data_IF_706207312550
#
_entry.id   IF_706207312550
#
_cell.length_a   1.000
_cell.length_b   1.000
_cell.length_c   1.000
_cell.angle_alpha   90.00
_cell.angle_beta   90.00
_cell.angle_gamma   90.00
#
_symmetry.space_group_name_H-M   'P 1'
#
loop_
_entity.id
_entity.type
_entity.pdbx_description
1 polymer ?
#
# COMPACT_ATOMS: atom_id res chain seq x y z
N UNK A 1 -17.81 18.75 82.35
CA UNK A 1 -17.78 19.45 80.84
C UNK A 1 -16.71 18.82 79.90
N UNK A 2 -17.35 18.06 79.09
CA UNK A 2 -16.75 16.52 78.42
C UNK A 2 -16.99 17.65 76.57
N UNK A 3 -15.95 17.77 75.89
CA UNK A 3 -16.23 18.45 74.78
C UNK A 3 -15.90 17.89 74.00
N UNK A 4 -16.58 16.77 73.04
CA UNK A 4 -16.42 16.17 72.27
C UNK A 4 -15.95 17.05 70.69
N UNK A 5 -14.83 16.90 70.39
CA UNK A 5 -14.42 17.63 69.09
C UNK A 5 -15.18 16.23 67.94
N UNK A 6 -15.96 16.91 66.88
CA UNK A 6 -16.29 16.39 65.91
C UNK A 6 -15.25 16.35 64.76
N UNK A 7 -14.72 15.35 64.26
CA UNK A 7 -13.86 15.05 63.25
C UNK A 7 -14.37 15.38 61.87
N UNK A 8 -14.53 16.29 61.26
CA UNK A 8 -15.11 16.00 60.01
C UNK A 8 -14.33 15.77 58.72
N UNK A 9 -14.47 14.18 57.88
CA UNK A 9 -13.75 13.54 57.30
C UNK A 9 -14.44 14.45 56.09
N UNK A 10 -13.17 15.38 55.34
CA UNK A 10 -13.94 15.82 54.06
C UNK A 10 -13.33 14.41 53.04
N UNK A 11 -14.42 13.76 52.47
CA UNK A 11 -13.74 12.37 51.14
C UNK A 11 -13.63 13.53 49.97
N UNK A 12 -12.58 13.93 50.03
CA UNK A 12 -12.44 14.62 48.07
C UNK A 12 -12.53 13.02 47.24
N UNK A 13 -13.48 13.06 46.69
CA UNK A 13 -14.08 12.17 45.28
C UNK A 13 -12.63 12.25 44.34
N UNK A 14 -11.72 10.85 44.55
CA UNK A 14 -10.85 10.45 43.46
C UNK A 14 -11.37 10.62 42.17
N UNK A 15 -11.38 11.50 41.03
CA UNK A 15 -11.60 11.89 39.85
C UNK A 15 -10.38 11.02 39.53
N UNK A 16 -10.34 10.10 39.20
CA UNK A 16 -9.83 9.01 38.28
C UNK A 16 -10.42 9.64 36.70
N UNK A 17 -9.32 10.72 35.76
CA UNK A 17 -9.58 11.19 34.55
C UNK A 17 -9.52 9.75 34.03
N UNK A 18 -10.61 9.44 33.25
CA UNK A 18 -10.45 8.17 32.00
C UNK A 18 -9.87 9.20 30.85
N UNK A 19 -8.31 9.28 30.71
CA UNK A 19 -7.66 9.49 29.72
C UNK A 19 -8.40 8.40 28.53
N UNK A 20 -8.97 9.17 27.51
CA UNK A 20 -9.68 8.13 26.10
C UNK A 20 -8.35 7.35 25.43
N UNK A 21 -8.29 6.21 25.27
CA UNK A 21 -7.55 5.41 24.73
C UNK A 21 -7.06 5.79 23.48
N UNK A 22 -5.87 6.16 22.84
CA UNK A 22 -5.80 6.66 21.47
C UNK A 22 -5.95 5.40 20.22
N UNK A 23 -6.50 5.52 19.90
CA UNK A 23 -7.59 4.26 18.32
C UNK A 23 -6.02 4.53 17.37
N UNK A 24 -5.95 3.53 17.24
CA UNK A 24 -4.60 3.22 16.04
C UNK A 24 -5.45 2.30 14.82
N UNK A 25 -5.72 3.44 14.03
CA UNK A 25 -6.13 2.40 12.62
C UNK A 25 -4.67 1.70 12.09
N UNK A 26 -4.86 0.37 11.45
CA UNK A 26 -3.40 -0.01 10.79
C UNK A 26 -4.57 -0.01 8.94
N UNK A 27 -3.25 0.36 8.05
CA UNK A 27 -3.54 0.22 7.05
C UNK A 27 -2.53 -0.79 6.50
N UNK A 28 -2.78 -1.68 6.25
CA UNK A 28 -2.46 -2.93 5.45
C UNK A 28 -2.57 -3.01 3.79
N UNK A 29 -1.08 -2.82 3.59
CA UNK A 29 -0.71 -2.84 2.29
C UNK A 29 -0.14 -4.50 1.60
N UNK A 30 -1.66 -4.61 0.57
CA UNK A 30 -0.86 -6.60 -0.02
C UNK A 30 -0.72 -5.55 -1.41
N UNK A 31 0.58 -6.60 -2.28
CA UNK A 31 0.63 -5.97 -3.14
C UNK A 31 2.02 -7.23 -3.80
N UNK A 32 2.45 -6.99 -4.80
CA UNK A 32 3.98 -7.24 -5.31
C UNK A 32 5.10 -6.16 -5.02
N UNK A 33 6.13 -6.43 -6.02
CA UNK A 33 6.88 -5.45 -5.46
C UNK A 33 7.43 -4.02 -6.19
N UNK A 34 6.46 -3.73 -6.94
CA UNK A 34 5.86 -1.98 -6.79
C UNK A 34 5.27 -1.45 -5.60
N UNK A 35 5.03 -2.10 -4.55
CA UNK A 35 4.61 -1.55 -3.29
C UNK A 35 5.87 -2.00 -2.29
N UNK A 36 6.28 -3.24 -2.26
CA UNK A 36 6.89 -3.48 -1.17
C UNK A 36 7.59 -3.34 -0.51
N UNK A 37 8.05 -3.00 0.72
CA UNK A 37 9.23 -2.67 1.21
C UNK A 37 10.44 -3.49 1.99
N UNK A 38 11.45 -3.07 1.06
CA UNK A 38 12.47 -3.58 0.82
C UNK A 38 13.66 -3.98 1.68
N UNK A 39 13.30 -3.00 3.17
CA UNK A 39 14.50 -3.08 3.83
C UNK A 39 14.27 -3.96 4.66
N UNK A 40 15.00 -4.04 6.39
CA UNK A 40 15.17 -5.22 7.24
C UNK A 40 14.54 -6.82 6.92
N UNK A 41 13.46 -6.97 6.70
CA UNK A 41 13.01 -8.36 6.49
C UNK A 41 12.99 -9.39 5.32
N UNK A 42 13.20 -8.07 4.45
CA UNK A 42 12.86 -8.31 3.44
C UNK A 42 13.68 -9.57 2.71
N UNK A 43 15.46 -9.57 2.91
CA UNK A 43 15.77 -10.84 2.40
C UNK A 43 16.58 -11.14 3.41
N UNK A 44 15.62 -11.99 4.82
CA UNK A 44 16.76 -12.37 6.24
C UNK A 44 17.24 -12.04 6.51
N UNK A 45 17.17 -10.38 6.73
CA UNK A 45 18.38 -9.49 7.48
C UNK A 45 19.55 -9.19 6.82
N UNK A 46 19.40 -9.30 5.36
CA UNK A 46 20.41 -8.84 4.56
C UNK A 46 20.58 -7.33 4.51
N UNK A 47 21.52 -6.57 4.59
CA UNK A 47 21.69 -5.00 4.21
C UNK A 47 20.99 -4.64 3.12
N UNK A 48 20.07 -3.96 3.41
CA UNK A 48 19.15 -3.46 1.87
C UNK A 48 20.11 -2.50 1.19
N UNK A 49 20.63 -1.49 1.65
CA UNK A 49 22.06 -0.75 1.10
C UNK A 49 22.97 -1.74 0.04
N UNK A 50 23.13 -2.40 0.50
CA UNK A 50 24.45 -3.42 -0.12
C UNK A 50 23.70 -4.48 -1.23
N UNK A 51 22.41 -4.78 -1.59
CA UNK A 51 22.10 -5.53 -1.62
C UNK A 51 20.70 -5.44 -2.19
N UNK A 52 19.55 -4.40 -1.99
CA UNK A 52 18.37 -3.93 -2.92
C UNK A 52 18.49 -2.62 -3.42
N UNK A 53 19.34 -1.48 -2.70
CA UNK A 53 19.06 -0.11 -3.05
C UNK A 53 19.78 -0.04 -4.56
N UNK A 54 18.67 0.87 -4.83
CA UNK A 54 18.06 1.75 -4.79
C UNK A 54 16.59 0.99 -4.97
N UNK A 55 16.56 0.01 -5.21
CA UNK A 55 14.74 -0.87 -5.33
C UNK A 55 14.15 -0.23 -4.10
N UNK A 56 12.70 0.47 -4.31
CA UNK A 56 11.74 0.84 -3.61
C UNK A 56 11.02 0.64 -4.02
N UNK A 57 9.39 0.16 -3.45
CA UNK A 57 8.15 0.27 -3.32
C UNK A 57 7.53 1.14 -2.57
N UNK A 58 6.73 1.63 -3.30
CA UNK A 58 6.03 2.64 -3.11
C UNK A 58 5.26 2.76 -1.45
N UNK A 59 4.80 1.50 -0.88
CA UNK A 59 4.66 1.59 0.42
C UNK A 59 5.85 1.39 1.58
N UNK A 60 6.84 1.34 1.43
CA UNK A 60 7.94 1.30 1.70
C UNK A 60 7.96 2.89 2.44
N UNK A 61 8.16 4.12 1.44
CA UNK A 61 7.65 5.17 1.95
C UNK A 61 6.47 5.91 2.17
N UNK A 62 5.47 5.26 2.60
CA UNK A 62 3.77 5.67 2.26
C UNK A 62 3.14 6.18 4.02
N UNK A 63 4.25 5.42 4.88
CA UNK A 63 4.17 5.68 6.52
C UNK A 63 4.10 7.40 6.96
N UNK A 64 5.20 8.11 5.94
CA UNK A 64 5.15 9.68 6.14
C UNK A 64 3.70 10.34 5.96
N UNK A 65 3.23 10.03 5.07
CA UNK A 65 1.47 10.41 4.42
C UNK A 65 0.53 10.05 5.10
N UNK A 66 0.87 9.17 6.09
CA UNK A 66 -0.23 8.83 7.08
C UNK A 66 0.29 9.66 8.91
N UNK A 67 0.95 10.55 8.95
CA UNK A 67 1.52 11.51 10.17
C UNK A 67 0.06 11.93 10.40
N UNK A 68 -0.04 12.18 11.98
CA UNK A 68 -0.92 12.97 12.27
C UNK A 68 -1.58 14.18 11.48
N UNK A 69 -0.52 15.04 10.95
CA UNK A 69 -0.53 16.59 10.53
C UNK A 69 -1.89 15.79 9.52
N UNK A 70 -1.49 14.44 8.53
CA UNK A 70 -2.11 14.77 7.21
C UNK A 70 -3.80 13.88 7.45
N UNK A 71 -3.74 13.14 8.97
CA UNK A 71 -5.05 12.52 9.14
C UNK A 71 -6.45 13.10 8.55
N UNK A 72 -6.65 14.99 8.69
CA UNK A 72 -7.66 15.35 9.11
C UNK A 72 -8.25 15.54 7.61
N UNK A 73 -7.11 15.14 6.34
CA UNK A 73 -7.87 14.98 4.91
C UNK A 73 -8.44 13.64 4.71
N UNK A 74 -8.18 12.83 5.59
CA UNK A 74 -8.78 11.31 5.65
C UNK A 74 -9.81 11.05 6.45
N UNK A 75 -10.36 12.18 7.04
CA UNK A 75 -11.83 11.72 7.89
C UNK A 75 -13.04 10.60 7.05
N UNK A 76 -13.02 10.90 5.90
CA UNK A 76 -13.86 10.01 5.42
C UNK A 76 -13.72 8.56 5.62
N UNK A 77 -11.95 8.51 5.55
CA UNK A 77 -11.75 6.79 5.75
C UNK A 77 -10.82 6.51 7.32
N UNK A 78 -10.28 7.70 7.71
CA UNK A 78 -9.84 7.06 8.92
C UNK A 78 -10.81 8.24 9.91
N UNK A 79 -11.04 7.35 11.54
CA UNK A 79 -11.55 8.00 12.36
C UNK A 79 -10.56 7.52 13.53
N UNK A 80 -9.63 6.63 13.76
CA UNK A 80 -8.39 6.41 14.42
C UNK A 80 -7.41 7.94 14.89
N UNK A 81 -7.27 8.21 15.90
CA UNK A 81 -6.00 9.14 15.99
C UNK A 81 -4.88 8.92 15.77
N UNK A 82 -4.50 8.10 15.28
CA UNK A 82 -2.78 7.87 14.92
C UNK A 82 -2.98 6.20 14.01
N UNK A 83 -2.04 6.39 12.89
CA UNK A 83 -2.00 5.40 11.68
C UNK A 83 -0.59 4.68 11.81
N UNK A 84 -0.98 3.71 11.50
CA UNK A 84 0.37 2.56 11.51
C UNK A 84 0.06 1.76 9.72
N UNK A 85 0.58 2.09 8.83
CA UNK A 85 1.39 1.46 7.66
C UNK A 85 1.78 0.12 8.05
N UNK A 86 1.07 -1.09 8.05
CA UNK A 86 1.59 -2.63 7.89
C UNK A 86 2.10 -2.77 6.36
N UNK A 87 3.01 -2.70 5.93
CA UNK A 87 3.94 -3.25 4.00
C UNK A 87 3.42 -5.15 4.34
N UNK A 88 2.89 -5.75 3.75
CA UNK A 88 2.50 -6.86 3.67
C UNK A 88 2.62 -7.24 2.48
N UNK A 89 3.05 -6.34 0.92
CA UNK A 89 3.90 -6.59 -0.07
C UNK A 89 4.72 -7.15 -0.14
N UNK A 90 4.68 -8.19 -1.22
CA UNK A 90 6.26 -8.94 -1.69
C UNK A 90 6.63 -9.32 -3.41
N UNK A 91 7.37 -8.85 -3.33
CA UNK A 91 8.40 -9.15 -4.76
C UNK A 91 7.99 -10.59 -4.88
N UNK A 92 6.99 -10.37 -6.85
CA UNK A 92 7.12 -11.85 -7.36
C UNK A 92 6.06 -12.08 -6.73
N UNK A 93 4.46 -11.70 -6.01
CA UNK A 93 3.90 -12.12 -5.75
C UNK A 93 2.35 -11.81 -6.92
N UNK A 94 1.48 -12.67 -7.03
CA UNK A 94 0.49 -12.57 -7.92
C UNK A 94 -0.55 -12.70 -6.49
N UNK A 95 -1.94 -12.32 -6.79
CA UNK A 95 -3.01 -12.35 -6.02
C UNK A 95 -2.96 -13.98 -5.43
N UNK A 96 -2.58 -14.95 -6.16
CA UNK A 96 -2.70 -16.33 -6.21
C UNK A 96 -1.64 -16.78 -4.73
N UNK A 97 -0.35 -16.20 -5.76
CA UNK A 97 0.30 -17.10 -4.45
C UNK A 97 1.44 -16.28 -3.32
N UNK A 98 0.43 -14.61 -3.06
CA UNK A 98 0.17 -14.34 -2.00
C UNK A 98 -0.68 -14.90 -1.33
N UNK A 99 -2.24 -15.35 -1.62
CA UNK A 99 -2.88 -16.16 -1.19
C UNK A 99 -2.14 -17.64 -0.79
N UNK A 100 -2.11 -18.65 -1.35
CA UNK A 100 -1.26 -19.54 -1.35
C UNK A 100 0.08 -19.87 0.12
N UNK A 101 0.87 -18.63 0.08
CA UNK A 101 1.79 -18.94 1.01
C UNK A 101 1.62 -18.42 2.22
N UNK A 102 0.14 -18.60 2.47
CA UNK A 102 -0.52 -17.75 3.94
C UNK A 102 -0.39 -16.31 4.59
N UNK A 103 0.44 -15.39 3.41
CA UNK A 103 0.11 -14.22 3.49
C UNK A 103 -0.96 -13.44 3.93
N UNK A 104 -2.00 -13.42 3.19
CA UNK A 104 -3.64 -13.18 3.32
C UNK A 104 -3.79 -13.45 4.74
N UNK A 105 -3.79 -14.82 4.98
CA UNK A 105 -4.01 -15.26 6.26
C UNK A 105 -3.70 -14.71 7.46
N UNK A 106 -2.38 -14.15 7.39
CA UNK A 106 -1.76 -13.75 8.51
C UNK A 106 -2.42 -12.26 8.63
N UNK A 107 -3.06 -11.20 7.66
CA UNK A 107 -3.51 -10.28 7.67
C UNK A 107 -5.05 -10.23 8.06
N UNK A 108 -5.59 -11.35 7.68
CA UNK A 108 -6.96 -11.56 8.29
C UNK A 108 -7.31 -11.92 9.49
N UNK A 109 -6.56 -12.54 10.25
CA UNK A 109 -6.63 -12.83 11.84
C UNK A 109 -6.20 -11.95 12.78
N UNK A 110 -5.47 -10.80 11.61
CA UNK A 110 -4.75 -9.46 12.66
C UNK A 110 -6.12 -8.25 12.42
N UNK A 111 -6.99 -9.13 10.94
CA UNK A 111 -7.29 -7.37 11.11
C UNK A 111 -8.69 -7.12 12.50
N UNK A 112 -9.11 -5.47 12.47
CA UNK A 112 -9.51 -5.46 13.60
C UNK A 112 -11.00 -3.96 12.81
N UNK A 113 -11.68 -3.90 13.00
CA UNK A 113 -13.12 -3.20 12.71
C UNK A 113 -12.46 -1.67 12.56
N UNK A 114 -12.71 -1.29 11.27
CA UNK A 114 -11.94 0.31 10.75
C UNK A 114 -10.44 -0.07 10.71
N UNK A 115 -9.78 -1.09 10.51
CA UNK A 115 -8.41 -0.77 9.82
C UNK A 115 -8.38 -1.43 7.80
N UNK A 116 -7.62 -0.18 7.36
CA UNK A 116 -7.86 -0.27 6.12
C UNK A 116 -6.61 -1.60 5.13
N UNK A 117 -7.20 -1.86 4.29
CA UNK A 117 -6.85 -2.96 3.22
C UNK A 117 -6.76 -2.34 2.09
N UNK A 118 -5.28 -1.83 1.44
CA UNK A 118 -4.53 -1.25 0.06
C UNK A 118 -4.38 -2.33 -0.54
N UNK A 119 -4.86 -2.87 -1.78
CA UNK A 119 -4.55 -4.21 -2.54
C UNK A 119 -4.42 -3.58 -4.04
N UNK A 120 -2.95 -3.74 -4.10
CA UNK A 120 -2.38 -3.83 -5.80
C UNK A 120 -1.75 -5.20 -6.42
N UNK A 121 -2.12 -5.37 -7.20
CA UNK A 121 -1.85 -6.70 -8.29
C UNK A 121 -2.43 -6.73 -9.04
N UNK A 122 -1.46 -7.47 -10.11
CA UNK A 122 -1.57 -7.52 -11.47
C UNK A 122 -0.46 -7.83 -12.60
N UNK A 123 0.61 -7.27 -11.76
CA UNK A 123 2.08 -7.02 -12.40
C UNK A 123 2.49 -8.50 -12.78
N UNK A 124 2.44 -9.63 -11.75
CA UNK A 124 2.98 -10.89 -12.10
C UNK A 124 1.80 -11.92 -12.01
N UNK A 125 0.47 -11.68 -11.49
CA UNK A 125 -1.06 -12.30 -12.20
C UNK A 125 -0.63 -12.33 -13.66
N UNK A 126 -0.47 -11.43 -14.42
CA UNK A 126 -0.54 -11.17 -16.27
C UNK A 126 1.04 -11.99 -16.23
N UNK A 127 1.55 -12.52 -16.14
CA UNK A 127 2.80 -13.13 -16.49
C UNK A 127 2.65 -14.60 -16.80
N UNK A 128 2.77 -14.77 -18.30
CA UNK A 128 1.54 -15.70 -18.52
C UNK A 128 2.99 -17.00 -18.62
N UNK A 129 4.06 -16.39 -19.13
CA UNK A 129 5.46 -17.03 -19.10
C UNK A 129 5.94 -17.64 -17.66
N UNK A 130 5.29 -17.23 -16.62
CA UNK A 130 5.98 -18.01 -15.58
C UNK A 130 5.15 -18.53 -14.75
N UNK A 131 3.96 -19.95 -14.97
CA UNK A 131 3.09 -20.61 -14.78
C UNK A 131 2.89 -20.73 -13.36
N UNK A 132 4.38 -20.32 -12.27
CA UNK A 132 4.30 -20.19 -10.65
C UNK A 132 3.75 -19.49 -10.34
N UNK A 133 3.20 -18.10 -11.07
CA UNK A 133 2.67 -17.25 -10.63
C UNK A 133 1.81 -16.46 -11.13
N UNK A 134 1.63 -16.98 -12.16
CA UNK A 134 0.56 -16.79 -13.53
C UNK A 134 -1.17 -16.86 -12.99
N UNK A 135 -1.95 -16.12 -13.34
CA UNK A 135 -3.11 -16.62 -12.87
C UNK A 135 -4.24 -15.42 -13.89
N UNK A 136 -4.79 -16.60 -14.60
CA UNK A 136 -6.41 -16.14 -15.56
C UNK A 136 -7.22 -14.66 -15.06
N UNK A 137 -7.20 -13.79 -15.78
CA UNK A 137 -7.80 -12.63 -15.32
C UNK A 137 -9.42 -12.63 -14.32
N UNK A 138 -9.91 -14.05 -14.59
CA UNK A 138 -10.98 -14.43 -14.11
C UNK A 138 -10.60 -15.19 -12.57
N UNK A 139 -9.64 -15.38 -12.65
CA UNK A 139 -9.32 -16.07 -11.28
C UNK A 139 -8.42 -14.79 -10.22
N UNK A 140 -7.82 -14.14 -11.18
CA UNK A 140 -7.26 -12.50 -10.50
C UNK A 140 -8.64 -11.68 -10.13
N UNK A 141 -9.68 -11.61 -10.79
CA UNK A 141 -10.96 -11.34 -9.97
C UNK A 141 -11.45 -12.00 -8.85
N UNK A 142 -11.61 -13.27 -8.92
CA UNK A 142 -11.41 -14.61 -7.42
C UNK A 142 -11.10 -13.76 -6.12
N UNK A 143 -9.94 -13.95 -6.56
CA UNK A 143 -8.83 -13.57 -5.18
C UNK A 143 -9.17 -12.25 -5.07
N UNK A 144 -9.28 -11.35 -5.86
CA UNK A 144 -9.82 -9.52 -5.39
C UNK A 144 -11.14 -10.23 -4.58
N UNK A 145 -12.57 -10.83 -5.13
CA UNK A 145 -13.58 -10.85 -4.32
C UNK A 145 -13.64 -11.38 -2.81
N UNK A 146 -12.45 -12.46 -3.15
CA UNK A 146 -12.20 -12.74 -1.67
C UNK A 146 -11.48 -11.90 -0.60
N UNK A 147 -10.40 -10.94 -0.99
CA UNK A 147 -9.84 -10.16 -0.23
C UNK A 147 -10.68 -9.19 -0.19
N UNK A 148 -11.65 -8.90 -0.86
CA UNK A 148 -12.49 -7.69 -0.06
C UNK A 148 -13.76 -8.03 0.39
N UNK A 149 -14.12 -9.50 0.18
CA UNK A 149 -15.11 -9.73 1.43
C UNK A 149 -14.94 -10.26 2.52
N UNK A 150 -13.52 -10.79 2.65
CA UNK A 150 -12.90 -11.18 3.78
C UNK A 150 -12.33 -10.01 4.65
N UNK A 151 -12.24 -8.72 4.36
CA UNK A 151 -11.52 -7.47 4.58
C UNK A 151 -13.16 -7.38 5.72
N UNK A 152 -13.67 -7.27 5.12
CA UNK A 152 -15.22 -6.82 4.73
C UNK A 152 -16.30 -7.55 6.37
N UNK A 153 -15.81 -8.74 6.16
CA UNK A 153 -16.09 -9.86 7.60
C UNK A 153 -15.33 -9.20 8.97
N UNK A 154 -14.47 -8.84 8.63
CA UNK A 154 -13.59 -8.56 9.72
C UNK A 154 -13.78 -6.87 10.10
N UNK A 155 -14.51 -6.13 9.83
CA UNK A 155 -15.03 -4.84 9.50
C UNK A 155 -14.16 -3.66 9.32
N UNK A 156 -13.07 -4.50 8.44
CA UNK A 156 -12.10 -3.61 7.55
C UNK A 156 -12.83 -3.46 6.30
N UNK A 157 -11.86 -2.15 5.94
CA UNK A 157 -12.34 -1.03 4.62
C UNK A 157 -11.67 -2.02 3.23
N UNK A 158 -11.87 -2.85 2.62
CA UNK A 158 -11.40 -3.00 1.22
C UNK A 158 -11.08 -1.54 0.48
N UNK A 159 -9.90 -1.38 -0.58
CA UNK A 159 -9.71 -0.21 -1.50
C UNK A 159 -8.79 -0.91 -2.05
N UNK A 160 -9.09 -1.16 -3.45
CA UNK A 160 -8.54 -1.73 -4.70
C UNK A 160 -7.85 -0.53 -5.27
N UNK A 161 -6.51 -1.29 -5.29
CA UNK A 161 -6.13 -0.08 -6.22
C UNK A 161 -5.75 -0.96 -7.81
N UNK A 162 -5.86 -0.54 -8.64
CA UNK A 162 -5.40 -1.15 -10.05
C UNK A 162 -4.35 -0.73 -9.88
N UNK A 163 -3.47 -1.54 -11.00
CA UNK A 163 -1.38 -2.02 -10.74
C UNK A 163 -1.05 -0.58 -11.61
N UNK A 164 0.02 0.03 -10.60
CA UNK A 164 0.88 1.00 -11.10
C UNK A 164 1.53 1.09 -12.40
N UNK A 165 1.69 1.79 -12.93
CA UNK A 165 1.74 1.92 -14.67
C UNK A 165 3.08 1.65 -14.69
N UNK A 166 3.60 0.51 -15.75
CA UNK A 166 4.97 0.32 -16.27
C UNK A 166 5.69 1.83 -17.00
N UNK A 167 6.61 1.70 -17.06
CA UNK A 167 7.66 3.15 -17.85
C UNK A 167 7.49 2.45 -19.69
N UNK A 168 6.19 1.64 -19.80
CA UNK A 168 6.31 1.28 -21.33
C UNK A 168 4.79 0.96 -21.25
N UNK A 169 3.97 0.76 -22.65
CA UNK A 169 4.19 1.76 -24.08
C UNK A 169 4.41 2.92 -23.98
N UNK A 170 5.70 4.09 -24.58
CA UNK A 170 5.24 5.15 -24.84
C UNK A 170 4.46 5.26 -26.36
N UNK A 171 3.69 5.92 -26.29
CA UNK A 171 3.16 6.80 -27.91
C UNK A 171 3.16 8.13 -27.84
N UNK A 172 3.76 8.77 -28.53
CA UNK A 172 4.12 10.15 -29.33
C UNK A 172 4.12 11.35 -28.27
N UNK A 173 4.97 10.80 -27.08
CA UNK A 173 5.41 11.38 -25.77
C UNK A 173 4.15 11.07 -24.74
N UNK A 174 3.15 10.22 -24.93
CA UNK A 174 1.95 9.96 -23.81
C UNK A 174 2.32 8.72 -23.66
N UNK A 175 2.37 7.96 -21.95
CA UNK A 175 2.14 6.42 -21.59
C UNK A 175 1.02 6.12 -21.62
N UNK A 176 1.08 4.81 -22.46
CA UNK A 176 0.18 3.99 -22.69
C UNK A 176 -0.19 2.73 -21.32
N UNK A 177 -1.27 2.47 -21.03
CA UNK A 177 -1.82 1.71 -20.58
C UNK A 177 -0.81 0.10 -20.86
N UNK A 178 -0.19 -0.46 -20.05
CA UNK A 178 0.02 -2.11 -20.11
C UNK A 178 -0.55 -3.15 -19.84
N UNK A 179 -1.35 -2.29 -18.57
CA UNK A 179 -1.82 -4.22 -17.97
C UNK A 179 -3.22 -4.15 -18.61
N UNK A 180 -4.04 -3.55 -19.02
CA UNK A 180 -4.97 -4.13 -20.34
C UNK A 180 -6.53 -4.83 -19.42
N UNK A 181 -6.36 -6.11 -19.50
CA UNK A 181 -7.51 -7.16 -19.20
C UNK A 181 -7.48 -6.90 -17.48
N UNK A 182 -6.01 -6.94 -16.61
CA UNK A 182 -6.06 -7.00 -15.48
C UNK A 182 -6.55 -5.56 -14.73
N UNK A 183 -6.11 -4.78 -15.58
CA UNK A 183 -6.60 -3.52 -14.96
C UNK A 183 -8.30 -3.39 -14.80
N UNK A 184 -8.75 -3.88 -16.19
CA UNK A 184 -10.58 -3.74 -16.19
C UNK A 184 -10.89 -4.78 -15.25
N UNK A 185 -10.30 -5.68 -15.08
CA UNK A 185 -10.61 -6.73 -13.93
C UNK A 185 -10.81 -6.24 -12.50
N UNK A 186 -9.94 -5.36 -11.75
CA UNK A 186 -9.87 -5.14 -11.01
C UNK A 186 -10.98 -3.64 -10.87
N UNK A 187 -10.95 -3.03 -11.84
CA UNK A 187 -12.49 -2.01 -11.88
C UNK A 187 -13.73 -2.78 -11.79
N UNK A 188 -13.45 -3.86 -12.72
CA UNK A 188 -15.17 -4.26 -12.61
C UNK A 188 -15.67 -4.89 -11.40
N UNK A 189 -14.10 -5.63 -10.85
CA UNK A 189 -14.43 -6.27 -9.38
C UNK A 189 -14.70 -5.10 -8.52
N UNK A 190 -14.15 -3.83 -8.36
CA UNK A 190 -14.71 -2.60 -7.36
C UNK A 190 -15.69 -2.62 -7.79
N UNK A 191 -16.51 -2.23 -8.93
CA UNK A 191 -17.75 -2.16 -9.50
C UNK A 191 -19.16 -3.12 -8.54
N UNK A 192 -18.36 -4.39 -8.99
CA UNK A 192 -19.55 -5.44 -8.53
C UNK A 192 -19.66 -5.73 -7.26
N UNK A 193 -18.45 -5.38 -6.45
CA UNK A 193 -18.45 -5.31 -4.91
C UNK A 193 -19.06 -3.95 -4.35
N UNK A 194 -18.72 -2.98 -4.88
CA UNK A 194 -19.32 -1.59 -4.05
C UNK A 194 -18.40 -1.11 -3.45
N UNK A 195 -16.88 -1.41 -3.95
CA UNK A 195 -15.91 -1.73 -2.98
C UNK A 195 -15.29 -0.11 -3.39
N UNK A 196 -14.36 0.58 -2.91
CA UNK A 196 -13.71 2.01 -3.16
C UNK A 196 -12.44 1.42 -3.88
N UNK A 197 -12.43 2.43 -4.83
CA UNK A 197 -11.39 1.93 -5.96
C UNK A 197 -9.93 3.07 -6.22
N UNK A 198 -9.16 2.88 -6.34
CA UNK A 198 -8.05 4.13 -6.74
C UNK A 198 -7.37 3.33 -7.97
N UNK A 199 -7.56 4.11 -8.93
CA UNK A 199 -7.49 4.09 -10.33
C UNK A 199 -5.70 4.58 -10.70
N UNK A 200 -4.92 3.93 -9.96
CA UNK A 200 -3.77 4.28 -9.93
C UNK A 200 -3.15 4.10 -11.54
N UNK A 201 -3.63 2.77 -11.83
CA UNK A 201 -3.00 3.22 -13.55
C UNK A 201 -3.59 4.76 -14.37
N UNK A 202 -4.04 5.12 -14.21
CA UNK A 202 -4.96 6.17 -14.82
C UNK A 202 -3.90 7.17 -14.25
N UNK A 203 -3.85 7.22 -13.20
CA UNK A 203 -3.38 8.08 -11.78
C UNK A 203 -1.42 8.64 -12.55
N UNK A 204 -1.20 6.95 -12.39
CA UNK A 204 0.55 7.05 -13.00
C UNK A 204 0.43 7.42 -14.23
N UNK A 205 0.09 6.92 -15.37
CA UNK A 205 -0.04 7.25 -16.37
C UNK A 205 0.21 8.65 -16.59
N UNK A 206 -0.84 9.53 -16.01
CA UNK A 206 -1.70 11.00 -16.05
C UNK A 206 0.43 11.42 -15.86
N UNK A 207 0.29 11.10 -14.36
CA UNK A 207 1.61 12.31 -13.67
C UNK A 207 2.79 11.76 -14.65
N UNK A 208 3.39 10.91 -15.09
CA UNK A 208 4.78 10.12 -15.75
C UNK A 208 4.41 10.74 -17.17
N UNK A 209 3.33 10.90 -18.19
CA UNK A 209 3.20 11.42 -19.41
C UNK A 209 3.96 13.07 -19.21
N UNK A 210 3.20 13.45 -17.77
CA UNK A 210 3.45 15.05 -17.16
C UNK A 210 4.84 15.14 -17.36
N UNK A 211 5.54 14.34 -16.08
CA UNK A 211 7.20 14.62 -16.12
C UNK A 211 7.84 14.16 -17.13
N UNK A 212 7.43 13.47 -18.04
CA UNK A 212 8.42 13.48 -19.24
C UNK A 212 8.81 12.02 -19.52
N UNK A 213 8.97 11.39 -20.86
CA UNK A 213 9.32 10.27 -20.73
C UNK A 213 11.39 10.14 -20.15
N UNK A 214 11.71 10.61 -20.51
CA UNK A 214 13.58 10.69 -20.42
C UNK A 214 13.34 10.97 -18.52
N UNK A 215 12.67 11.91 -18.35
CA UNK A 215 12.87 12.43 -16.67
C UNK A 215 12.11 11.45 -16.03
N UNK A 216 11.91 10.33 -16.03
CA UNK A 216 10.60 9.35 -15.43
C UNK A 216 11.57 8.11 -15.26
N UNK A 217 11.88 7.88 -16.71
CA UNK A 217 12.95 6.55 -16.98
C UNK A 217 14.05 7.07 -15.79
N UNK A 218 15.14 7.96 -16.11
CA UNK A 218 15.93 8.05 -14.78
C UNK A 218 16.29 7.74 -13.56
N UNK A 219 14.91 8.58 -13.48
CA UNK A 219 14.69 9.54 -11.89
C UNK A 219 13.67 8.04 -11.26
N UNK A 220 12.95 7.95 -11.34
CA UNK A 220 11.36 7.12 -11.38
C UNK A 220 11.76 5.85 -11.38
N UNK A 221 12.21 5.36 -12.92
CA UNK A 221 12.33 3.61 -12.75
C UNK A 221 13.82 3.53 -12.50
N UNK A 222 14.26 1.69 -12.58
CA UNK A 222 15.67 1.59 -11.89
C UNK A 222 16.61 1.02 -13.81
N UNK A 223 16.55 2.73 -13.73
CA UNK A 223 17.29 2.71 -15.22
C UNK A 223 18.54 3.36 -14.59
N UNK A 224 19.98 2.89 -14.56
CA UNK A 224 21.06 4.09 -14.30
C UNK A 224 22.26 2.79 -14.79
N UNK A 225 23.55 3.67 -14.97
CA UNK A 225 24.62 3.12 -15.50
C UNK A 225 25.62 2.37 -14.36
N UNK A 226 26.11 1.37 -14.73
CA UNK A 226 27.13 1.20 -14.11
C UNK A 226 28.35 1.86 -12.74
N UNK A 227 28.39 1.13 -11.72
CA UNK A 227 29.23 1.71 -10.36
C UNK A 227 28.57 2.87 -9.72
N UNK A 228 27.24 2.79 -10.00
CA UNK A 228 26.07 3.76 -9.05
C UNK A 228 25.90 3.42 -7.99
N UNK A 229 25.65 2.54 -8.03
CA UNK A 229 25.01 1.03 -6.50
C UNK A 229 25.42 0.05 -6.31
N UNK A 230 26.04 -0.09 -5.19
CA UNK A 230 26.68 -1.25 -4.61
C UNK A 230 25.74 -2.91 -5.07
N UNK A 231 24.71 -2.57 -4.58
CA UNK A 231 23.73 -3.97 -5.10
C UNK A 231 23.34 -3.95 -6.80
N UNK A 232 23.67 -3.22 -7.39
CA UNK A 232 23.62 -3.05 -9.07
C UNK A 232 25.21 -2.56 -9.68
N UNK A 233 26.44 -3.14 -9.31
CA UNK A 233 27.39 -2.62 -9.81
C UNK A 233 27.43 -2.55 -11.74
N UNK A 234 26.45 -3.67 -12.40
CA UNK A 234 26.44 -3.35 -13.53
C UNK A 234 25.53 -2.55 -14.46
N UNK A 235 24.47 -1.65 -13.34
CA UNK A 235 24.02 -0.71 -13.53
C UNK A 235 22.39 -1.64 -13.60
N UNK A 236 21.40 -1.00 -14.06
CA UNK A 236 20.26 -1.34 -14.19
C UNK A 236 18.93 -0.58 -15.65
N UNK A 237 18.63 -1.28 -16.49
CA UNK A 237 17.67 -0.95 -17.30
C UNK A 237 16.39 -1.88 -16.93
N UNK A 238 15.46 -1.51 -15.71
CA UNK A 238 14.28 -1.94 -14.92
C UNK A 238 13.04 -1.07 -15.23
N UNK A 239 12.18 -1.20 -16.70
CA UNK A 239 11.03 -0.08 -16.71
C UNK A 239 9.87 -0.60 -15.89
N UNK A 240 9.99 -0.86 -14.66
CA UNK A 240 8.62 -1.76 -13.92
C UNK A 240 9.38 -1.35 -12.40
N UNK A 241 10.14 -1.53 -11.56
CA UNK A 241 10.47 -1.32 -10.55
C UNK A 241 11.54 0.61 -10.04
N UNK A 242 10.88 0.74 -9.24
CA UNK A 242 11.06 1.96 -8.87
C UNK A 242 12.44 2.68 -8.25
N UNK A 243 13.04 3.69 -7.94
CA UNK A 243 14.41 4.11 -7.56
C UNK A 243 13.38 4.94 -6.38
N UNK A 244 13.68 5.41 -5.40
CA UNK A 244 12.96 6.12 -4.15
C UNK A 244 12.50 7.67 -4.36
N UNK A 245 12.70 7.78 -5.53
CA UNK A 245 11.99 9.38 -6.03
C UNK A 245 10.31 8.93 -6.58
N UNK A 246 10.68 8.04 -7.66
CA UNK A 246 9.48 7.34 -8.04
C UNK A 246 8.76 6.63 -6.80
N UNK A 247 9.10 5.84 -6.11
CA UNK A 247 8.48 5.10 -4.95
C UNK A 247 7.46 6.70 -4.20
N UNK A 248 8.40 7.47 -4.30
CA UNK A 248 7.89 8.98 -3.21
C UNK A 248 6.60 9.28 -4.04
N UNK A 249 6.71 9.50 -5.58
CA UNK A 249 6.06 10.58 -6.33
C UNK A 249 4.30 9.39 -6.25
N UNK A 250 4.68 7.88 -6.45
CA UNK A 250 3.68 6.88 -6.60
C UNK A 250 3.07 7.06 -5.32
N UNK A 251 4.03 6.76 -4.63
CA UNK A 251 2.85 7.02 -2.74
C UNK A 251 2.32 8.10 -2.53
N UNK A 252 2.47 9.54 -2.80
CA UNK A 252 1.82 10.58 -3.50
C UNK A 252 0.23 10.67 -3.68
N UNK A 253 0.43 9.82 -4.85
CA UNK A 253 -0.51 9.77 -5.59
C UNK A 253 -1.53 8.65 -5.21
N UNK A 254 -1.16 7.76 -4.46
CA UNK A 254 -2.08 6.96 -3.36
C UNK A 254 -2.72 7.54 -2.53
N UNK A 255 -1.94 8.34 -1.77
CA UNK A 255 -2.63 9.29 -0.63
C UNK A 255 -3.58 10.28 -1.38
N UNK A 256 -3.27 11.41 -2.25
CA UNK A 256 -3.96 12.29 -2.83
C UNK A 256 -5.81 11.74 -3.38
N UNK A 257 -5.08 10.52 -3.59
CA UNK A 257 -6.94 9.66 -4.00
C UNK A 257 -7.38 9.20 -2.92
N UNK A 258 -6.86 8.70 -1.92
CA UNK A 258 -7.28 8.42 -0.44
C UNK A 258 -8.12 9.59 -0.15
N UNK A 259 -7.70 10.80 -0.18
CA UNK A 259 -8.10 12.23 0.34
C UNK A 259 -10.02 12.19 -0.69
N UNK A 260 -10.18 11.74 -1.28
CA UNK A 260 -11.38 12.02 -1.97
C UNK A 260 -11.85 11.04 -2.39
N UNK A 261 -11.93 9.86 -1.26
CA UNK A 261 -12.26 8.54 -0.62
C UNK A 261 -13.85 8.59 0.30
N UNK A 262 -14.93 8.42 0.08
CA UNK A 262 -15.65 8.43 1.28
C UNK A 262 -16.51 6.66 1.36
N UNK A 263 -16.61 6.67 2.97
CA UNK A 263 -17.31 5.28 2.88
C UNK A 263 -18.50 5.26 2.35
#
# INVERSE_FOLDING_TARGET
>A
MRNTMKLLLCLLPLMLGFQPRETITTVYLIGDSTMADYRDNYDHGKDYMKTRYPVTGWGQVFQPFMEKGNLPHLSGLITGDSVVVDDRARGGRSTRTFFEEGRWRKIYENLRPGDLVLMQFGHNDAAENKPERYVTTEGYKEYIRLFVSQAREKGGIPIIITPVNRNYPWKDGILQNVHGEYYKAAVEVAEEKDALLIDLTRLSMEHFTEMGKDYVTENYFMNFGPGLYEAYPEGSNDNTHFQPEGAKAVARLVYEAMTSLER
#
